data_IF_832104347135
#
_entry.id   IF_832104347135
#
_cell.length_a   1.000
_cell.length_b   1.000
_cell.length_c   1.000
_cell.angle_alpha   90.00
_cell.angle_beta   90.00
_cell.angle_gamma   90.00
#
_symmetry.space_group_name_H-M   'P 1'
#
loop_
_entity.id
_entity.type
_entity.pdbx_description
1 polymer ?
#
# COMPACT_ATOMS: atom_id res chain seq x y z
N UNK A 1 -4.83 8.25 -21.26
CA UNK A 1 -3.67 8.38 -19.99
C UNK A 1 -4.10 8.51 -18.44
N UNK A 2 -4.51 9.50 -18.32
CA UNK A 2 -4.91 10.05 -16.94
C UNK A 2 -6.13 9.31 -15.82
N UNK A 3 -7.12 8.76 -16.37
CA UNK A 3 -7.45 7.42 -15.98
C UNK A 3 -6.64 6.53 -15.70
N UNK A 4 -5.79 6.13 -16.51
CA UNK A 4 -4.92 5.17 -15.94
C UNK A 4 -3.91 5.40 -14.18
N UNK A 5 -3.74 6.61 -14.57
CA UNK A 5 -2.57 7.18 -13.21
C UNK A 5 -3.80 7.12 -12.03
N UNK A 6 -4.63 7.94 -12.37
CA UNK A 6 -5.41 7.86 -11.05
C UNK A 6 -5.73 6.52 -10.70
N UNK A 7 -6.17 5.39 -11.57
CA UNK A 7 -6.26 4.44 -11.10
C UNK A 7 -5.24 3.18 -10.45
N UNK A 8 -4.16 3.75 -10.92
CA UNK A 8 -2.68 3.21 -10.53
C UNK A 8 -2.49 3.68 -9.07
N UNK A 9 -2.92 5.18 -8.64
CA UNK A 9 -2.60 5.84 -7.58
C UNK A 9 -3.83 5.31 -6.15
N UNK A 10 -5.04 5.22 -7.11
CA UNK A 10 -5.92 4.79 -6.37
C UNK A 10 -5.83 2.99 -5.79
N UNK A 11 -5.06 2.21 -6.31
CA UNK A 11 -5.13 0.84 -6.15
C UNK A 11 -3.81 0.48 -4.96
N UNK A 12 -2.66 1.48 -4.65
CA UNK A 12 -1.31 1.38 -3.95
C UNK A 12 -2.73 1.81 -2.50
N UNK A 13 -3.51 2.73 -2.56
CA UNK A 13 -4.16 3.48 -1.43
C UNK A 13 -5.10 2.67 -0.96
N UNK A 14 -5.87 1.62 -1.53
CA UNK A 14 -6.75 0.69 -1.62
C UNK A 14 -6.34 -0.57 -0.72
N UNK A 15 -5.47 -1.13 -1.74
CA UNK A 15 -4.80 -2.65 -1.57
C UNK A 15 -4.14 -2.41 -0.10
N UNK A 16 -3.45 -1.24 0.05
CA UNK A 16 -2.14 -1.56 0.90
C UNK A 16 -2.78 -0.75 2.35
N UNK A 17 -3.21 0.54 2.66
CA UNK A 17 -3.82 1.25 2.90
C UNK A 17 -5.61 0.77 3.86
N UNK A 18 -6.58 0.23 3.27
CA UNK A 18 -7.56 -0.09 3.48
C UNK A 18 -7.50 -2.02 3.54
N UNK A 19 -6.62 -2.72 2.70
CA UNK A 19 -6.78 -4.09 2.79
C UNK A 19 -5.94 -5.00 4.06
N UNK A 20 -5.10 -4.03 3.48
CA UNK A 20 -3.85 -4.60 4.05
C UNK A 20 -3.94 -4.59 5.28
N UNK A 21 -3.78 -3.02 6.07
CA UNK A 21 -3.87 -3.07 7.71
C UNK A 21 -5.21 -3.20 7.62
N UNK A 22 -6.51 -3.26 7.11
CA UNK A 22 -7.76 -3.97 7.56
C UNK A 22 -7.54 -5.06 7.84
N UNK A 23 -6.85 -6.16 6.91
CA UNK A 23 -7.06 -7.46 7.87
C UNK A 23 -6.07 -7.67 8.64
N UNK A 24 -4.29 -7.16 8.54
CA UNK A 24 -3.32 -7.17 10.22
C UNK A 24 -4.70 -6.86 11.10
N UNK A 25 -5.02 -5.68 11.04
CA UNK A 25 -5.97 -5.33 12.25
C UNK A 25 -6.89 -5.98 12.81
N UNK A 26 -7.24 -7.49 11.75
CA UNK A 26 -8.50 -7.83 12.32
C UNK A 26 -7.45 -9.34 13.07
N UNK A 27 -6.48 -9.83 12.32
CA UNK A 27 -5.77 -10.78 12.72
C UNK A 27 -4.89 -10.67 14.21
N UNK A 28 -4.41 -9.29 14.30
CA UNK A 28 -3.55 -9.01 15.26
C UNK A 28 -3.95 -8.36 16.27
N UNK A 29 -3.62 -9.11 17.74
CA UNK A 29 -3.60 -8.86 19.16
C UNK A 29 -3.61 -7.48 19.55
N UNK A 30 -3.92 -6.66 20.10
CA UNK A 30 -3.93 -4.98 20.33
C UNK A 30 -2.05 -5.51 21.35
N UNK A 31 -2.03 -6.55 22.14
CA UNK A 31 -0.75 -6.75 22.97
C UNK A 31 0.28 -6.83 22.22
N UNK A 32 0.44 -7.84 21.17
CA UNK A 32 0.87 -7.75 20.39
C UNK A 32 1.56 -6.82 18.86
N UNK A 33 0.40 -5.98 18.53
CA UNK A 33 0.21 -5.03 17.75
C UNK A 33 1.68 -4.29 17.16
N UNK A 34 1.70 -3.69 18.75
CA UNK A 34 3.13 -2.92 18.41
C UNK A 34 4.61 -4.23 17.86
N UNK A 35 4.82 -4.65 18.20
CA UNK A 35 6.00 -6.33 17.35
C UNK A 35 5.53 -6.44 16.38
N UNK A 36 4.05 -7.01 16.06
CA UNK A 36 3.61 -6.88 14.29
C UNK A 36 3.99 -5.78 13.94
N UNK A 37 3.83 -4.72 13.84
CA UNK A 37 3.71 -3.77 13.01
C UNK A 37 4.95 -3.25 12.58
N UNK A 38 6.06 -3.13 13.51
CA UNK A 38 6.86 -2.79 13.25
C UNK A 38 8.06 -4.03 12.68
N UNK A 39 7.65 -5.00 12.35
CA UNK A 39 7.82 -6.11 11.70
C UNK A 39 7.27 -5.90 10.06
N UNK A 40 6.39 -5.28 9.78
CA UNK A 40 5.62 -4.67 8.86
C UNK A 40 6.36 -3.78 8.24
N UNK A 41 6.58 -2.88 8.53
CA UNK A 41 7.43 -1.64 8.48
C UNK A 41 8.89 -1.91 8.00
N UNK A 42 9.05 -2.99 8.71
CA UNK A 42 10.90 -3.51 8.55
C UNK A 42 10.70 -4.34 6.90
N UNK A 43 9.45 -4.98 6.78
CA UNK A 43 9.24 -5.78 5.81
C UNK A 43 9.08 -4.91 4.42
N UNK A 44 8.42 -4.06 4.76
CA UNK A 44 8.00 -3.30 3.80
C UNK A 44 9.23 -1.76 3.20
N UNK A 45 10.52 -1.66 4.04
CA UNK A 45 11.43 -1.37 3.58
C UNK A 45 12.85 -2.14 2.81
N UNK A 46 13.21 -3.60 3.33
CA UNK A 46 13.51 -4.39 2.57
C UNK A 46 12.46 -4.50 1.22
N UNK A 47 11.35 -4.66 1.18
CA UNK A 47 10.92 -4.70 -0.27
C UNK A 47 11.52 -3.31 -1.64
N UNK A 48 11.52 -2.37 -0.63
CA UNK A 48 12.28 -1.35 -1.33
C UNK A 48 12.82 -1.63 -1.64
N UNK A 49 14.25 -2.27 -1.06
CA UNK A 49 15.34 -2.13 -1.34
C UNK A 49 15.51 -3.89 -2.53
N UNK A 50 14.62 -4.39 -2.58
CA UNK A 50 14.55 -5.21 -3.68
C UNK A 50 13.99 -4.46 -4.65
N UNK A 51 13.33 -4.15 -4.72
CA UNK A 51 11.93 -3.00 -5.56
C UNK A 51 12.96 -2.17 -6.58
N UNK A 52 13.87 -1.32 -6.07
CA UNK A 52 14.82 -0.50 -6.96
C UNK A 52 15.72 -1.55 -7.43
N UNK A 53 16.86 -2.11 -7.63
CA UNK A 53 17.42 -2.68 -8.23
C UNK A 53 16.89 -3.42 -9.07
N UNK A 54 15.57 -3.83 -8.96
CA UNK A 54 14.53 -5.03 -10.05
C UNK A 54 13.96 -3.86 -10.71
N UNK A 55 13.93 -2.72 -10.61
CA UNK A 55 13.33 -1.89 -11.46
C UNK A 55 14.59 -1.58 -12.63
N UNK A 56 15.51 -1.48 -11.56
CA UNK A 56 17.18 -0.69 -12.58
C UNK A 56 17.13 -2.23 -13.52
N UNK A 57 16.94 -2.81 -13.38
CA UNK A 57 17.45 -4.38 -14.47
C UNK A 57 16.70 -4.27 -15.57
N UNK A 58 15.23 -4.30 -14.82
CA UNK A 58 14.01 -4.25 -15.92
C UNK A 58 14.53 -3.04 -17.23
N UNK A 59 14.74 -1.92 -16.39
CA UNK A 59 15.30 -0.57 -18.13
C UNK A 59 16.34 -0.99 -18.49
N UNK A 60 17.41 -1.40 -18.22
CA UNK A 60 18.80 -1.84 -18.82
C UNK A 60 18.17 -2.70 -20.15
N UNK A 61 17.02 -3.63 -19.82
CA UNK A 61 16.77 -4.55 -20.95
C UNK A 61 16.27 -3.71 -22.34
N UNK A 62 15.73 -2.38 -22.36
CA UNK A 62 15.80 -0.86 -23.22
C UNK A 62 16.60 -1.03 -24.27
N UNK A 63 17.98 -1.68 -23.95
CA UNK A 63 18.54 -1.45 -25.60
C UNK A 63 18.84 -3.23 -26.04
N UNK A 64 18.13 -3.95 -26.05
CA UNK A 64 17.72 -5.25 -26.43
C UNK A 64 16.75 -5.39 -27.62
N UNK A 65 15.75 -4.07 -27.71
CA UNK A 65 14.83 -3.95 -28.82
C UNK A 65 14.93 -3.68 -30.22
N UNK A 66 13.91 -4.54 -30.61
CA UNK A 66 13.99 -4.48 -32.39
C UNK A 66 14.40 -2.66 -32.76
N UNK A 67 15.11 -2.59 -34.19
CA UNK A 67 14.93 -1.15 -34.29
C UNK A 67 13.70 -0.89 -35.01
N UNK A 68 13.21 0.23 -34.40
CA UNK A 68 12.04 0.65 -34.75
C UNK A 68 10.91 0.35 -33.92
N UNK A 69 10.94 -0.08 -32.94
CA UNK A 69 10.25 -0.59 -31.86
C UNK A 69 10.50 0.75 -30.31
N UNK A 70 9.33 1.58 -30.34
CA UNK A 70 9.48 1.78 -28.88
C UNK A 70 10.01 1.71 -27.61
N UNK A 71 11.04 2.30 -27.67
CA UNK A 71 11.92 1.90 -26.29
C UNK A 71 11.41 1.62 -25.20
N UNK A 72 10.48 2.35 -24.47
CA UNK A 72 9.95 2.14 -23.44
C UNK A 72 9.16 1.11 -23.66
N UNK A 73 8.45 0.35 -24.36
CA UNK A 73 7.30 -0.19 -24.72
C UNK A 73 7.52 -2.17 -23.72
N UNK A 74 8.85 -2.54 -24.10
CA UNK A 74 9.56 -3.33 -23.31
C UNK A 74 9.66 -3.48 -21.88
N UNK A 75 10.32 -2.27 -21.26
CA UNK A 75 10.49 -2.04 -19.91
C UNK A 75 9.06 -1.99 -19.11
N UNK A 76 8.30 -1.26 -19.94
CA UNK A 76 6.75 -0.92 -19.40
C UNK A 76 5.91 -2.34 -19.32
N UNK A 77 5.74 -2.80 -20.12
CA UNK A 77 5.47 -4.75 -20.20
C UNK A 77 5.93 -5.57 -19.45
N UNK A 78 6.99 -5.31 -19.13
CA UNK A 78 7.42 -5.95 -17.61
C UNK A 78 7.19 -5.78 -16.56
N UNK A 79 7.16 -4.49 -16.21
CA UNK A 79 6.88 -3.42 -15.33
C UNK A 79 5.47 -3.96 -14.82
N UNK A 80 4.51 -4.31 -15.99
CA UNK A 80 2.65 -4.11 -16.02
C UNK A 80 2.95 -5.81 -15.36
N UNK A 81 3.57 -6.75 -16.11
CA UNK A 81 3.53 -8.32 -15.60
C UNK A 81 4.50 -8.21 -14.41
N UNK A 82 5.09 -7.58 -14.08
CA UNK A 82 5.52 -8.00 -12.45
C UNK A 82 4.47 -7.64 -11.61
N UNK A 83 3.86 -6.71 -11.68
CA UNK A 83 2.76 -5.82 -10.96
C UNK A 83 1.95 -6.30 -11.08
N UNK A 84 1.38 -7.54 -12.07
CA UNK A 84 -0.09 -8.51 -12.08
C UNK A 84 0.13 -9.51 -11.08
N UNK A 85 1.73 -9.87 -11.57
CA UNK A 85 2.00 -11.56 -11.41
C UNK A 85 2.25 -11.28 -9.20
N UNK A 86 2.48 -9.87 -9.04
CA UNK A 86 2.83 -9.64 -7.35
C UNK A 86 1.18 -9.84 -7.02
N UNK A 87 0.60 -8.74 -7.87
CA UNK A 87 -1.22 -8.57 -7.05
C UNK A 87 -1.84 -10.23 -7.11
N UNK A 88 -1.47 -11.47 -8.08
CA UNK A 88 -2.28 -13.15 -7.74
C UNK A 88 -1.17 -13.40 -6.81
N UNK A 89 0.05 -13.21 -6.70
CA UNK A 89 0.46 -13.82 -5.20
C UNK A 89 0.07 -13.27 -3.59
N UNK A 90 -0.41 -12.54 -3.40
CA UNK A 90 -1.06 -11.44 -2.63
C UNK A 90 -2.29 -12.02 -2.47
N UNK A 91 -3.24 -12.56 -3.47
CA UNK A 91 -4.40 -13.06 -3.39
C UNK A 91 -3.94 -14.61 -3.05
N UNK A 92 -3.24 -15.13 -3.38
CA UNK A 92 -3.01 -16.61 -3.18
C UNK A 92 -2.55 -16.26 -2.14
N UNK A 93 -1.43 -15.59 -1.24
CA UNK A 93 -0.99 -15.95 0.07
C UNK A 93 -2.58 -15.63 0.82
N UNK A 94 -3.31 -14.71 0.63
CA UNK A 94 -4.34 -14.04 1.31
C UNK A 94 -5.33 -15.28 1.08
N UNK A 95 -5.21 -15.94 0.49
CA UNK A 95 -5.98 -16.83 0.49
C UNK A 95 -6.07 -18.49 1.24
N UNK A 96 -4.63 -18.83 0.80
CA UNK A 96 -3.76 -19.86 1.75
C UNK A 96 -3.70 -19.55 3.56
N UNK A 97 -3.58 -18.34 3.65
CA UNK A 97 -3.72 -18.03 5.37
C UNK A 97 -5.23 -18.12 5.59
N UNK A 98 -6.54 -17.62 4.84
CA UNK A 98 -7.23 -17.81 5.32
C UNK A 98 -7.96 -19.19 5.69
N UNK A 99 -7.14 -20.19 4.76
CA UNK A 99 -7.52 -21.93 4.80
C UNK A 99 -6.79 -22.44 5.84
N UNK A 100 -5.88 -21.97 5.55
CA UNK A 100 -4.80 -23.11 6.44
C UNK A 100 -4.19 -22.38 7.50
N UNK A 101 -4.19 -20.98 8.07
CA UNK A 101 -3.75 -20.57 9.56
C UNK A 101 -5.02 -20.37 10.01
N UNK A 102 -5.89 -19.32 9.80
CA UNK A 102 -7.00 -18.65 10.11
C UNK A 102 -8.42 -19.91 10.49
N UNK A 103 -8.38 -20.64 9.95
CA UNK A 103 -9.19 -21.88 10.11
C UNK A 103 -8.97 -23.11 11.03
N UNK A 104 -7.51 -22.91 11.37
CA UNK A 104 -7.33 -24.15 12.45
C UNK A 104 -7.39 -23.25 14.08
N UNK A 105 -8.03 -23.86 14.54
CA UNK A 105 -8.13 -23.46 16.02
C UNK A 105 -7.02 -23.45 16.70
N UNK A 106 -6.29 -23.93 16.55
CA UNK A 106 -4.47 -24.47 17.23
C UNK A 106 -3.54 -23.18 16.80
N UNK A 107 -3.69 -22.92 15.50
CA UNK A 107 -2.65 -21.50 15.30
C UNK A 107 -3.08 -20.19 15.47
N UNK A 108 -4.73 -19.98 15.23
CA UNK A 108 -5.33 -18.94 15.49
C UNK A 108 -7.02 -18.82 16.33
N UNK A 109 -6.82 -18.14 17.65
CA UNK A 109 -7.79 -18.26 18.43
C UNK A 109 -8.48 -16.78 18.16
N UNK A 110 -9.89 -16.92 16.95
CA UNK A 110 -10.52 -15.66 17.17
C UNK A 110 -10.33 -14.59 18.16
N UNK A 111 -10.25 -13.50 17.97
CA UNK A 111 -10.83 -12.52 19.61
C UNK A 111 -12.25 -12.08 19.42
N UNK A 112 -12.22 -12.94 21.01
CA UNK A 112 -13.85 -12.49 21.47
C UNK A 112 -13.37 -11.47 20.95
N UNK A 113 -14.84 -11.27 19.71
CA UNK A 113 -15.04 -9.87 19.57
C UNK A 113 -16.19 -9.48 20.59
N UNK A 114 -15.24 -7.99 21.35
CA UNK A 114 -15.25 -7.34 22.43
C UNK A 114 -17.34 -7.09 22.30
N UNK A 115 -18.17 -8.14 22.04
CA UNK A 115 -19.46 -8.08 22.34
C UNK A 115 -19.82 -7.13 21.36
N UNK A 116 -20.45 -8.18 20.02
CA UNK A 116 -21.48 -7.92 18.90
C UNK A 116 -22.31 -6.75 19.07
N UNK A 117 -21.78 -5.69 19.64
CA UNK A 117 -22.39 -4.32 19.45
C UNK A 117 -22.62 -4.16 18.68
N UNK A 118 -23.42 -4.71 17.30
CA UNK A 118 -24.05 -4.07 16.02
C UNK A 118 -23.23 -2.72 15.89
N UNK A 119 -21.93 -2.60 15.35
CA UNK A 119 -21.55 -1.05 14.90
C UNK A 119 -22.63 -0.32 14.10
N UNK A 120 -23.21 0.91 14.88
CA UNK A 120 -23.67 1.61 14.15
C UNK A 120 -23.47 1.84 13.26
N UNK A 121 -24.32 1.56 12.00
CA UNK A 121 -23.94 2.39 10.75
C UNK A 121 -23.52 3.84 10.77
N UNK A 122 -22.98 4.42 10.94
CA UNK A 122 -23.13 6.04 11.24
C UNK A 122 -23.04 6.22 9.58
N UNK A 123 -23.96 7.10 9.28
CA UNK A 123 -24.14 7.85 7.99
C UNK A 123 -22.62 9.07 7.62
N UNK A 124 -22.25 9.16 6.42
CA UNK A 124 -20.94 9.93 6.11
C UNK A 124 -20.91 10.92 7.64
N UNK A 125 -21.56 11.83 7.02
CA UNK A 125 -22.34 12.50 7.86
C UNK A 125 -22.45 13.05 9.33
N UNK A 126 -22.85 11.72 10.18
CA UNK A 126 -22.34 11.50 11.59
C UNK A 126 -21.05 11.27 11.97
N UNK A 127 -20.35 10.45 10.86
CA UNK A 127 -19.05 10.49 10.74
C UNK A 127 -17.85 11.41 10.96
N UNK A 128 -18.56 12.38 9.99
CA UNK A 128 -17.58 13.51 10.12
C UNK A 128 -18.03 14.49 11.41
N UNK A 129 -19.45 14.78 11.72
CA UNK A 129 -19.30 15.19 13.05
C UNK A 129 -18.63 14.59 14.71
N UNK A 130 -18.94 13.05 14.40
CA UNK A 130 -17.95 12.01 15.81
C UNK A 130 -16.51 12.61 15.29
N UNK A 131 -15.92 12.79 14.26
CA UNK A 131 -14.46 13.55 13.79
C UNK A 131 -14.09 14.83 14.88
N UNK A 132 -15.59 15.69 14.06
CA UNK A 132 -15.06 16.95 14.89
C UNK A 132 -15.28 17.26 16.33
N UNK A 133 -15.87 16.36 16.79
CA UNK A 133 -16.08 16.41 18.31
C UNK A 133 -15.33 15.59 19.05
N UNK A 134 -14.61 15.26 19.11
CA UNK A 134 -12.97 14.00 19.52
C UNK A 134 -11.98 15.31 19.58
N UNK A 135 -11.74 15.86 20.08
CA UNK A 135 -10.23 16.59 20.43
C UNK A 135 -8.92 15.12 20.01
N UNK A 136 -8.94 14.01 20.45
CA UNK A 136 -7.70 12.96 20.28
C UNK A 136 -7.90 13.06 18.86
N UNK A 137 -9.39 12.40 18.49
CA UNK A 137 -9.44 12.20 16.55
C UNK A 137 -8.75 13.30 16.00
N UNK A 138 -9.50 14.15 16.67
CA UNK A 138 -9.03 15.67 15.21
C UNK A 138 -6.86 15.89 15.44
N UNK A 139 -6.96 15.58 16.52
CA UNK A 139 -5.16 15.82 16.50
C UNK A 139 -4.82 13.91 16.06
N UNK A 140 -5.47 13.40 15.70
CA UNK A 140 -4.80 12.23 14.97
C UNK A 140 -5.05 12.26 13.58
N UNK A 141 -6.17 12.95 12.91
CA UNK A 141 -6.83 13.96 11.35
C UNK A 141 -5.76 14.70 11.34
N UNK A 142 -5.04 15.52 11.85
CA UNK A 142 -4.42 16.50 11.63
C UNK A 142 -2.66 16.14 11.56
N UNK A 143 -2.41 15.24 12.26
CA UNK A 143 -0.95 14.46 12.02
C UNK A 143 -0.91 13.60 10.55
N UNK A 144 -2.21 12.70 10.18
CA UNK A 144 -2.15 12.22 9.04
C UNK A 144 -2.23 13.21 7.72
N UNK A 145 -3.03 14.26 8.22
CA UNK A 145 -2.91 15.43 7.17
C UNK A 145 -1.93 16.01 6.90
N UNK A 146 -0.81 16.74 8.32
CA UNK A 146 0.22 17.21 7.82
C UNK A 146 1.16 16.27 7.21
N UNK A 147 1.71 15.07 7.83
CA UNK A 147 2.33 13.85 7.28
C UNK A 147 2.04 14.05 5.78
N UNK A 148 0.56 13.43 5.36
CA UNK A 148 0.82 13.23 3.85
C UNK A 148 0.58 14.63 2.81
N UNK A 149 0.36 15.51 3.56
CA UNK A 149 0.57 17.09 2.61
C UNK A 149 2.55 17.24 2.83
N UNK A 150 3.26 17.18 4.01
CA UNK A 150 4.59 16.85 3.87
C UNK A 150 5.15 15.90 2.77
N UNK A 151 4.74 14.77 2.47
CA UNK A 151 5.42 14.04 1.68
C UNK A 151 5.46 14.02 0.24
N UNK A 152 4.06 14.88 0.36
CA UNK A 152 3.14 14.96 -1.21
C UNK A 152 4.33 16.73 -2.07
N UNK A 153 4.49 17.28 -1.19
CA UNK A 153 5.58 18.80 -1.42
C UNK A 153 6.96 18.11 -1.53
N UNK A 154 7.37 17.43 -0.51
CA UNK A 154 8.55 16.37 -0.55
C UNK A 154 8.99 16.06 -2.53
N UNK A 155 7.90 15.20 -2.42
CA UNK A 155 7.75 14.72 -3.75
C UNK A 155 7.81 15.49 -4.94
N UNK A 156 7.60 16.28 -4.93
CA UNK A 156 6.99 17.54 -6.14
C UNK A 156 8.11 18.22 -6.00
N UNK A 157 8.87 18.67 -4.97
CA UNK A 157 10.02 19.63 -5.07
C UNK A 157 11.21 18.22 -5.42
N UNK A 158 11.63 17.17 -4.69
CA UNK A 158 12.48 15.59 -5.62
C UNK A 158 12.06 16.25 -7.40
N UNK A 159 10.95 15.69 -7.93
CA UNK A 159 10.73 15.00 -9.03
C UNK A 159 11.30 16.42 -9.59
N UNK A 160 11.21 17.74 -9.14
CA UNK A 160 11.50 19.57 -10.16
C UNK A 160 12.61 19.00 -9.92
N UNK A 161 14.05 18.44 -8.96
CA UNK A 161 15.13 18.50 -9.19
C UNK A 161 15.73 17.54 -9.88
N UNK A 162 15.40 16.66 -9.62
CA UNK A 162 15.51 15.94 -11.04
C UNK A 162 15.71 15.86 -12.21
N UNK A 163 14.60 16.55 -12.67
CA UNK A 163 14.14 17.00 -14.03
C UNK A 163 15.39 17.94 -14.48
N UNK A 164 15.40 18.74 -13.45
CA UNK A 164 17.07 19.74 -13.73
C UNK A 164 18.26 19.08 -13.74
N UNK A 165 18.15 18.30 -13.33
CA UNK A 165 19.57 17.41 -12.74
C UNK A 165 19.72 16.74 -14.31
N UNK A 166 18.70 15.89 -15.04
CA UNK A 166 18.43 15.14 -16.35
C UNK A 166 17.62 15.32 -17.21
N UNK A 167 17.78 16.35 -17.78
CA UNK A 167 17.01 16.92 -18.63
C UNK A 167 16.51 16.32 -19.97
N UNK A 168 17.35 15.38 -20.14
CA UNK A 168 17.04 14.30 -21.64
C UNK A 168 16.90 12.87 -21.29
N UNK A 169 16.68 12.30 -19.87
CA UNK A 169 15.93 11.26 -19.80
C UNK A 169 14.23 11.29 -20.16
#
# INVERSE_FOLDING_TARGET
YSLFYIFSELWGSFVLSLLFWGFANDITKVTEAKRFYALFGLGANLALMVAGPAAKYITTLQGQTAIGADPWQTPLNYLMFSSVFCGFAIMAIYRWMQKNVLSDPTLYTPHEKLTDKKKPKMSIKDSFKFLASSRYIQCIAILVLAYNISINLLEVTWKSQLKLLYPNK
#
